data_IF_872957062207
#
_entry.id   IF_872957062207
#
_cell.length_a   1.000
_cell.length_b   1.000
_cell.length_c   1.000
_cell.angle_alpha   90.00
_cell.angle_beta   90.00
_cell.angle_gamma   90.00
#
_symmetry.space_group_name_H-M   'P 1'
#
loop_
_entity.id
_entity.type
_entity.pdbx_description
1 polymer ?
#
# COMPACT_ATOMS: atom_id res chain seq x y z
N UNK A 1 -5.52 6.19 1.66
CA UNK A 1 -3.97 7.12 1.64
C UNK A 1 -4.09 8.40 1.65
N UNK A 2 -3.09 8.96 2.36
CA UNK A 2 -3.12 10.79 2.53
C UNK A 2 -1.51 10.95 2.32
N UNK A 3 -1.43 12.56 2.65
CA UNK A 3 -0.09 13.08 2.32
C UNK A 3 0.87 12.28 3.43
N UNK A 4 0.44 12.15 4.94
CA UNK A 4 1.08 11.76 5.65
C UNK A 4 1.64 9.88 5.77
N UNK A 5 1.24 9.48 4.79
CA UNK A 5 1.14 8.01 3.96
C UNK A 5 2.48 8.08 3.31
N UNK A 6 2.22 9.10 2.29
CA UNK A 6 3.29 9.39 1.30
C UNK A 6 4.89 9.77 1.76
N UNK A 7 4.43 10.71 2.61
CA UNK A 7 6.06 11.71 2.42
C UNK A 7 6.41 10.71 3.90
N UNK A 8 5.83 9.83 4.89
CA UNK A 8 6.27 9.21 6.07
C UNK A 8 6.54 7.69 5.88
N UNK A 9 6.19 6.92 4.58
CA UNK A 9 6.42 5.71 4.27
C UNK A 9 6.60 5.77 2.60
N UNK A 10 6.02 5.94 2.14
CA UNK A 10 5.89 5.60 0.58
C UNK A 10 7.59 6.26 -0.07
N UNK A 11 7.70 7.77 -0.21
CA UNK A 11 8.05 8.21 -0.40
C UNK A 11 10.08 7.48 -0.17
N UNK A 12 9.93 6.86 0.97
CA UNK A 12 11.04 6.49 1.73
C UNK A 12 11.08 4.60 0.94
N UNK A 13 10.34 4.35 0.52
CA UNK A 13 9.65 3.26 -0.32
C UNK A 13 10.54 3.36 -1.82
N UNK A 14 10.06 4.39 -2.26
CA UNK A 14 10.48 4.46 -3.63
C UNK A 14 11.99 4.84 -3.63
N UNK A 15 12.56 5.07 -2.11
CA UNK A 15 14.33 5.31 -2.76
C UNK A 15 14.59 4.18 -2.50
N UNK A 16 14.34 3.50 -1.93
CA UNK A 16 14.82 2.19 -1.13
C UNK A 16 14.62 0.52 -1.94
N UNK A 17 13.57 0.99 -3.10
CA UNK A 17 13.29 0.12 -3.92
C UNK A 17 14.57 -0.37 -4.81
N UNK A 18 15.63 -0.03 -5.01
CA UNK A 18 16.45 -0.08 -5.90
C UNK A 18 17.64 -0.62 -5.15
N UNK A 19 17.64 -0.71 -3.72
CA UNK A 19 18.58 -0.90 -3.08
C UNK A 19 18.55 -2.43 -2.08
N UNK A 20 17.28 -2.84 -2.30
CA UNK A 20 16.89 -4.14 -1.07
C UNK A 20 15.80 -4.57 -2.26
N UNK A 21 15.73 -6.04 -2.01
CA UNK A 21 14.55 -7.14 -2.41
C UNK A 21 13.18 -6.74 -1.90
N UNK A 22 12.54 -5.70 -2.21
CA UNK A 22 11.09 -5.44 -1.36
C UNK A 22 9.88 -6.46 -1.66
N UNK A 23 9.00 -6.34 -0.52
CA UNK A 23 8.23 -6.95 -0.51
C UNK A 23 6.48 -6.27 -0.02
N UNK A 24 5.89 -5.90 -1.18
CA UNK A 24 4.55 -4.59 -0.55
C UNK A 24 3.28 -5.66 -0.51
N UNK A 25 3.04 -5.52 0.87
CA UNK A 25 1.43 -6.81 1.01
C UNK A 25 0.44 -5.94 1.37
N UNK A 26 -0.73 -5.76 0.68
CA UNK A 26 -1.60 -5.17 1.31
C UNK A 26 -2.36 -6.35 1.81
N UNK A 27 -2.73 -5.91 3.56
CA UNK A 27 -3.03 -6.52 3.94
C UNK A 27 -4.46 -6.78 4.78
N UNK A 28 -5.20 -6.92 3.15
CA UNK A 28 -6.52 -6.80 3.68
C UNK A 28 -7.51 -7.86 4.49
N UNK A 29 -6.63 -9.54 4.83
CA UNK A 29 -7.51 -10.01 6.25
C UNK A 29 -6.56 -9.68 7.61
N UNK A 30 -6.00 -9.09 7.49
CA UNK A 30 -5.40 -8.32 8.98
C UNK A 30 -6.19 -7.22 9.29
N UNK A 31 -6.77 -5.96 7.87
CA UNK A 31 -7.65 -5.40 8.51
C UNK A 31 -9.26 -5.92 8.63
N UNK A 32 -9.12 -7.04 8.36
CA UNK A 32 -10.65 -7.66 9.30
C UNK A 32 -10.52 -7.90 10.87
N UNK A 33 -9.33 -8.05 11.24
CA UNK A 33 -9.04 -7.79 13.12
C UNK A 33 -9.02 -6.86 13.49
N UNK A 34 -9.89 -5.48 12.92
CA UNK A 34 -10.11 -4.31 13.45
C UNK A 34 -11.79 -4.58 13.29
N UNK A 35 -12.48 -4.07 14.29
CA UNK A 35 -14.13 -3.56 14.42
C UNK A 35 -14.56 -2.97 13.44
N UNK A 36 -14.68 -3.66 11.72
CA UNK A 36 -14.90 -3.80 10.66
C UNK A 36 -16.52 -4.24 10.91
N UNK A 37 -17.53 -3.26 11.17
CA UNK A 37 -19.18 -3.99 10.80
C UNK A 37 -19.74 -3.97 9.65
N UNK A 38 -18.64 -3.53 8.36
CA UNK A 38 -19.04 -3.56 6.92
C UNK A 38 -17.73 -4.24 6.24
N UNK A 39 -17.90 -5.27 5.39
CA UNK A 39 -17.37 -5.28 4.52
C UNK A 39 -17.12 -5.01 3.28
N UNK A 40 -18.32 -4.03 2.91
CA UNK A 40 -18.65 -4.01 1.52
C UNK A 40 -17.77 -2.79 1.06
N UNK A 41 -17.10 -2.85 -0.21
CA UNK A 41 -16.11 -2.19 -0.39
C UNK A 41 -14.61 -2.28 0.02
N UNK A 42 -14.52 -3.03 0.84
CA UNK A 42 -12.94 -4.18 1.12
C UNK A 42 -12.09 -4.42 -0.10
N UNK A 43 -12.90 -4.95 -1.22
CA UNK A 43 -12.32 -5.27 -2.16
C UNK A 43 -11.48 -3.64 -3.32
N UNK A 44 -12.11 -3.09 -3.59
CA UNK A 44 -12.19 -1.15 -3.87
C UNK A 44 -11.07 -0.65 -3.16
N UNK A 45 -11.37 -0.76 -1.92
CA UNK A 45 -10.16 -0.25 -0.63
C UNK A 45 -8.88 -0.96 -1.55
N UNK A 46 -8.66 -2.12 -1.82
CA UNK A 46 -7.65 -2.97 -2.08
C UNK A 46 -6.94 -2.33 -3.11
N UNK A 47 -7.65 -2.11 -3.74
CA UNK A 47 -7.12 -1.51 -5.54
C UNK A 47 -6.92 -0.21 -5.46
N UNK A 48 -7.61 0.67 -4.67
CA UNK A 48 -7.28 1.92 -4.19
C UNK A 48 -5.73 1.91 -4.17
N UNK A 49 -5.64 1.20 -2.84
CA UNK A 49 -3.90 0.74 -2.50
C UNK A 49 -3.16 0.54 -3.10
N UNK A 50 -3.55 -0.26 -4.25
CA UNK A 50 -2.62 -1.01 -5.00
C UNK A 50 -2.11 0.38 -5.97
N UNK A 51 -3.06 1.07 -6.64
CA UNK A 51 -2.73 2.15 -7.14
C UNK A 51 -2.17 3.53 -6.85
N UNK A 52 -2.42 3.94 -5.43
CA UNK A 52 -1.81 4.97 -4.55
C UNK A 52 -0.52 4.39 -4.57
N UNK A 53 0.07 3.33 -4.26
CA UNK A 53 1.42 2.52 -4.45
C UNK A 53 1.86 2.95 -5.64
N UNK A 54 1.26 2.22 -7.23
CA UNK A 54 1.76 2.61 -7.86
C UNK A 54 1.96 4.51 -8.34
N UNK A 55 0.72 5.08 -8.28
CA UNK A 55 1.05 6.58 -8.13
C UNK A 55 2.02 7.09 -7.57
N UNK A 56 2.53 6.70 -6.28
CA UNK A 56 3.78 7.24 -5.34
C UNK A 56 5.49 6.81 -6.50
N UNK A 57 5.22 6.20 -7.08
CA UNK A 57 6.06 5.80 -8.21
C UNK A 57 6.79 4.16 -7.58
N UNK A 58 6.14 3.36 -6.64
CA UNK A 58 6.83 1.88 -6.41
C UNK A 58 6.42 1.13 -8.39
N UNK A 59 7.56 0.87 -8.41
CA UNK A 59 7.87 0.11 -9.67
C UNK A 59 7.58 -1.42 -9.73
N UNK A 60 6.37 -1.89 -9.82
CA UNK A 60 5.89 -3.13 -9.80
C UNK A 60 7.48 -4.32 -10.29
N UNK A 61 7.94 -3.96 -11.27
CA UNK A 61 9.10 -5.04 -11.60
C UNK A 61 10.41 -5.21 -10.77
N UNK A 62 10.16 -3.79 -9.63
CA UNK A 62 10.93 -4.13 -8.95
C UNK A 62 10.65 -4.38 -6.98
N UNK A 63 9.10 -5.04 -6.57
CA UNK A 63 8.22 -4.88 -5.67
C UNK A 63 7.72 -5.88 -5.07
#
# INVERSE_FOLDING_TARGET
MHVGNLEGALRNWVRIQDQYEMYCCIVDWHSLTAEIENTSGLKDRVFQVAIDFLAAGLDPDKV
#
